data_IF_816369269283
#
_entry.id   IF_816369269283
#
_cell.length_a   1.000
_cell.length_b   1.000
_cell.length_c   1.000
_cell.angle_alpha   90.00
_cell.angle_beta   90.00
_cell.angle_gamma   90.00
#
_symmetry.space_group_name_H-M   'P 1'
#
loop_
_entity.id
_entity.type
_entity.pdbx_description
1 polymer ?
#
# COMPACT_ATOMS: atom_id res chain seq x y z
N UNK A 1 -9.84 -15.63 -8.53
CA UNK A 1 -10.03 -13.63 -8.13
C UNK A 1 -8.95 -13.57 -7.00
N UNK A 2 -7.85 -12.48 -7.36
CA UNK A 2 -6.71 -12.23 -6.37
C UNK A 2 -7.40 -10.98 -5.63
N UNK A 3 -6.83 -11.42 -4.13
CA UNK A 3 -7.12 -10.14 -3.33
C UNK A 3 -6.70 -8.36 -3.86
N UNK A 4 -5.43 -8.87 -4.80
CA UNK A 4 -4.98 -7.52 -5.07
C UNK A 4 -6.28 -6.93 -6.13
N UNK A 5 -6.37 -7.94 -7.10
CA UNK A 5 -7.47 -7.16 -7.96
C UNK A 5 -8.69 -6.90 -7.82
N UNK A 6 -9.14 -7.59 -6.36
CA UNK A 6 -10.21 -7.10 -5.22
C UNK A 6 -10.25 -5.27 -4.82
N UNK A 7 -8.67 -5.30 -4.62
CA UNK A 7 -7.95 -3.66 -4.26
C UNK A 7 -8.10 -3.23 -5.15
N UNK A 8 -7.43 -3.39 -5.87
CA UNK A 8 -6.57 -2.33 -7.26
C UNK A 8 -7.91 -1.37 -7.82
N UNK A 9 -7.55 -0.23 -7.30
CA UNK A 9 -8.73 0.76 -7.95
C UNK A 9 -8.10 1.39 -9.30
N UNK A 10 -8.76 0.52 -10.41
CA UNK A 10 -8.45 1.05 -11.68
C UNK A 10 -9.37 2.05 -12.79
N UNK A 11 -10.52 2.49 -12.08
CA UNK A 11 -11.69 3.37 -12.16
C UNK A 11 -11.48 4.47 -11.30
N UNK A 12 -11.94 5.49 -12.05
CA UNK A 12 -11.94 7.06 -11.04
C UNK A 12 -12.91 7.94 -11.61
N UNK A 13 -13.73 7.50 -12.80
CA UNK A 13 -15.33 8.13 -13.07
C UNK A 13 -15.53 8.70 -11.60
N UNK A 14 -15.87 10.36 -12.15
CA UNK A 14 -16.18 11.27 -11.53
C UNK A 14 -15.16 11.63 -10.34
N UNK A 15 -14.25 11.65 -10.75
CA UNK A 15 -13.46 12.11 -9.71
C UNK A 15 -12.91 13.05 -10.18
N UNK A 16 -12.93 14.26 -9.40
CA UNK A 16 -11.86 15.90 -9.90
C UNK A 16 -10.36 15.19 -10.03
N UNK A 17 -9.71 16.36 -10.44
CA UNK A 17 -8.08 16.77 -10.24
C UNK A 17 -7.61 16.46 -8.45
N UNK A 18 -8.60 17.61 -7.69
CA UNK A 18 -7.93 17.54 -6.08
C UNK A 18 -8.36 16.38 -5.42
N UNK A 19 -9.29 15.42 -6.16
CA UNK A 19 -9.78 14.05 -5.77
C UNK A 19 -8.76 13.01 -6.32
N UNK A 20 -8.26 12.70 -7.50
CA UNK A 20 -7.65 12.41 -7.91
C UNK A 20 -5.62 12.46 -7.08
N UNK A 21 -5.40 13.71 -6.57
CA UNK A 21 -4.53 14.05 -5.90
C UNK A 21 -4.22 13.18 -4.46
N UNK A 22 -5.61 13.79 -3.73
CA UNK A 22 -5.84 12.98 -2.48
C UNK A 22 -5.78 11.73 -2.42
N UNK A 23 -6.00 10.90 -3.68
CA UNK A 23 -6.21 9.23 -3.82
C UNK A 23 -4.86 9.03 -3.84
N UNK A 24 -3.65 9.46 -4.67
CA UNK A 24 -2.36 9.40 -4.78
C UNK A 24 -1.92 9.76 -3.09
N UNK A 25 -1.97 10.57 -2.83
CA UNK A 25 -1.56 10.72 -1.31
C UNK A 25 -1.45 10.08 -0.27
N UNK A 26 -3.16 9.64 -0.32
CA UNK A 26 -3.39 8.59 0.67
C UNK A 26 -2.94 6.94 0.33
N UNK A 27 -2.87 6.39 -0.79
CA UNK A 27 -2.68 5.48 -1.09
C UNK A 27 -0.61 5.19 -0.94
N UNK A 28 -0.07 6.36 -1.39
CA UNK A 28 1.51 6.80 -1.05
C UNK A 28 1.80 6.52 0.34
N UNK A 29 0.89 6.73 1.20
CA UNK A 29 0.57 7.47 2.55
C UNK A 29 0.98 5.43 3.25
N UNK A 30 0.05 5.40 3.01
CA UNK A 30 -0.50 3.90 3.23
C UNK A 30 0.54 2.62 2.95
N UNK A 31 0.96 2.91 1.75
CA UNK A 31 2.18 2.09 1.23
C UNK A 31 3.81 1.97 2.27
N UNK A 32 3.85 3.55 2.36
CA UNK A 32 5.04 3.87 3.20
C UNK A 32 4.96 3.46 5.04
N UNK A 33 3.42 3.85 5.52
CA UNK A 33 2.99 2.75 6.40
C UNK A 33 3.35 1.68 6.91
N UNK A 34 3.14 0.49 5.72
CA UNK A 34 3.06 -0.93 5.89
C UNK A 34 4.54 -1.14 5.37
N UNK A 35 4.84 -0.59 5.18
CA UNK A 35 6.79 -0.38 4.85
C UNK A 35 7.33 -0.26 6.14
N UNK A 36 7.07 0.47 7.22
CA UNK A 36 7.57 0.80 8.48
C UNK A 36 7.25 -0.32 9.59
N UNK A 37 6.13 -0.35 9.11
CA UNK A 37 5.35 -1.45 9.79
C UNK A 37 6.33 -3.33 9.78
N UNK A 38 6.50 -3.26 8.37
CA UNK A 38 7.02 -4.61 8.23
C UNK A 38 8.51 -4.47 8.48
N UNK A 39 9.08 -2.99 8.90
CA UNK A 39 10.42 -2.95 9.08
C UNK A 39 10.51 -3.38 10.88
N UNK A 40 9.36 -2.60 11.06
CA UNK A 40 9.29 -2.51 12.77
C UNK A 40 9.02 -4.51 13.13
N UNK A 41 8.53 -4.94 12.24
CA UNK A 41 8.53 -6.55 12.92
C UNK A 41 9.27 -6.82 13.00
N UNK A 42 10.52 -6.96 11.86
CA UNK A 42 11.53 -7.15 11.34
C UNK A 42 12.74 -7.29 12.76
N UNK A 43 12.60 -5.93 12.93
CA UNK A 43 13.07 -5.72 14.68
C UNK A 43 12.73 -6.25 15.46
N UNK A 44 11.48 -6.41 15.73
CA UNK A 44 10.27 -7.53 16.71
C UNK A 44 11.12 -8.73 16.89
N UNK A 45 10.92 -9.20 15.94
CA UNK A 45 11.41 -10.46 15.55
C UNK A 45 12.82 -10.94 15.98
N UNK A 46 13.94 -9.66 15.64
CA UNK A 46 15.04 -10.40 15.91
C UNK A 46 15.33 -10.20 17.27
N UNK A 47 14.78 -9.61 18.09
CA UNK A 47 15.45 -9.28 19.37
C UNK A 47 14.28 -10.16 20.41
N UNK A 48 13.10 -10.69 19.87
CA UNK A 48 12.58 -11.67 20.47
C UNK A 48 13.18 -13.24 20.20
N UNK A 49 13.84 -13.67 18.93
CA UNK A 49 14.26 -14.78 18.50
C UNK A 49 15.59 -14.92 19.83
N UNK A 50 15.88 -13.85 20.33
CA UNK A 50 17.25 -13.67 21.14
C UNK A 50 16.99 -13.71 22.76
N UNK A 51 15.23 -13.95 22.73
CA UNK A 51 15.07 -13.64 24.14
C UNK A 51 15.09 -14.97 24.56
N UNK A 52 15.71 -15.26 25.75
CA UNK A 52 15.20 -16.66 26.69
C UNK A 52 14.16 -17.00 26.79
N UNK A 53 13.20 -15.93 27.25
CA UNK A 53 11.45 -15.77 27.86
C UNK A 53 10.77 -16.62 26.40
N UNK A 54 11.16 -16.36 25.28
CA UNK A 54 10.41 -16.89 24.49
C UNK A 54 10.34 -17.92 23.87
N UNK A 55 9.37 -18.74 24.45
CA UNK A 55 8.86 -20.25 24.33
C UNK A 55 8.70 -20.61 22.87
N UNK A 56 9.05 -21.52 22.38
CA UNK A 56 9.43 -21.99 21.01
C UNK A 56 7.83 -22.27 20.58
N UNK A 57 6.97 -22.48 21.45
CA UNK A 57 5.78 -22.91 20.89
C UNK A 57 5.02 -21.78 20.70
N UNK A 58 5.12 -20.68 21.39
CA UNK A 58 5.03 -19.04 21.27
C UNK A 58 4.92 -18.70 19.95
N UNK A 59 6.67 -19.17 19.58
CA UNK A 59 7.31 -18.49 18.71
C UNK A 59 7.34 -18.70 17.17
N UNK A 60 6.56 -20.38 17.41
CA UNK A 60 6.16 -20.97 16.06
C UNK A 60 4.91 -20.89 15.62
N UNK A 61 3.84 -19.94 16.69
CA UNK A 61 2.71 -19.46 16.88
C UNK A 61 2.93 -17.98 15.93
N UNK A 62 3.94 -17.02 16.87
CA UNK A 62 3.55 -16.04 15.83
C UNK A 62 4.44 -15.73 14.47
N UNK A 63 5.54 -17.23 14.70
CA UNK A 63 6.09 -17.16 12.86
C UNK A 63 5.35 -17.57 11.96
N UNK A 64 4.08 -18.24 12.05
CA UNK A 64 2.94 -18.76 10.97
C UNK A 64 1.89 -17.68 11.22
N UNK A 65 1.39 -16.75 12.02
CA UNK A 65 0.89 -15.49 11.78
C UNK A 65 1.43 -14.19 11.10
N UNK A 66 2.47 -14.12 11.74
CA UNK A 66 3.60 -13.22 10.58
C UNK A 66 3.63 -13.83 9.06
N UNK A 67 4.11 -14.84 8.69
CA UNK A 67 4.29 -15.46 8.04
C UNK A 67 2.36 -15.85 6.85
N UNK A 68 1.82 -15.62 7.18
CA UNK A 68 -0.18 -15.33 6.89
C UNK A 68 0.23 -13.80 6.60
N UNK A 69 0.18 -12.82 7.38
CA UNK A 69 0.11 -11.62 7.25
C UNK A 69 1.27 -11.54 5.88
N UNK A 70 2.22 -11.64 5.67
CA UNK A 70 3.23 -11.17 4.59
C UNK A 70 2.84 -11.79 3.69
N UNK A 71 2.27 -13.10 3.29
CA UNK A 71 1.40 -13.52 2.53
C UNK A 71 0.36 -12.27 1.46
N UNK A 72 -0.22 -11.79 2.37
CA UNK A 72 -1.32 -11.19 1.74
C UNK A 72 -1.07 -9.76 1.62
N UNK A 73 -0.08 -8.99 2.94
CA UNK A 73 0.42 -7.52 2.67
C UNK A 73 1.03 -7.53 1.26
N UNK A 74 1.48 -8.25 0.78
CA UNK A 74 2.58 -7.94 -0.67
C UNK A 74 1.50 -7.45 -1.48
N UNK A 75 0.31 -8.36 -1.36
CA UNK A 75 -0.81 -7.78 -2.88
C UNK A 75 -1.35 -6.65 -2.34
N UNK A 76 -1.99 -6.42 -1.34
CA UNK A 76 -2.27 -5.20 -0.44
C UNK A 76 -1.47 -3.94 -1.33
N UNK A 77 0.03 -4.21 -0.84
CA UNK A 77 0.88 -3.05 -1.01
C UNK A 77 1.26 -3.05 -2.35
N UNK A 78 1.15 -3.46 -3.16
CA UNK A 78 0.83 -3.90 -4.61
C UNK A 78 -0.49 -2.48 -5.23
N UNK A 79 -1.72 -3.40 -4.71
CA UNK A 79 -2.60 -2.52 -5.52
C UNK A 79 -2.69 -1.55 -5.02
N UNK A 80 -2.37 -1.03 -3.85
CA UNK A 80 -2.07 0.73 -3.42
C UNK A 80 -1.12 1.50 -4.09
N UNK A 81 -0.06 0.84 -4.13
CA UNK A 81 1.18 1.58 -5.51
C UNK A 81 0.31 1.69 -6.69
N UNK A 82 -0.57 0.75 -7.40
CA UNK A 82 -0.57 0.82 -8.57
C UNK A 82 -2.16 1.67 -8.37
N UNK A 83 -2.96 2.02 -7.74
CA UNK A 83 -3.83 3.04 -7.18
C UNK A 83 -3.36 4.35 -7.37
N UNK A 84 -2.34 4.39 -6.82
CA UNK A 84 -1.61 5.37 -6.53
C UNK A 84 -1.18 6.08 -8.09
N UNK A 85 -0.09 5.26 -8.50
CA UNK A 85 0.20 5.44 -10.08
C UNK A 85 -0.92 6.19 -11.42
N UNK A 86 -2.15 5.24 -10.74
CA UNK A 86 -3.27 5.32 -11.66
C UNK A 86 -3.94 6.60 -11.67
N UNK A 87 -3.76 7.03 -10.29
CA UNK A 87 -4.83 8.17 -9.79
C UNK A 87 -3.49 9.56 -10.09
N UNK A 88 -2.13 9.50 -9.99
CA UNK A 88 -1.09 10.21 -10.30
C UNK A 88 -1.34 10.79 -11.81
N UNK A 89 -1.46 9.74 -12.72
CA UNK A 89 -1.45 9.80 -14.00
C UNK A 89 -2.46 9.92 -14.54
N UNK A 90 -3.89 10.02 -14.57
CA UNK A 90 -5.15 10.79 -14.50
C UNK A 90 -5.45 12.38 -14.33
N UNK A 91 -4.52 12.56 -13.18
CA UNK A 91 -4.67 14.10 -12.38
C UNK A 91 -3.55 14.79 -12.99
N UNK A 92 -2.42 14.32 -13.99
CA UNK A 92 -1.46 14.79 -15.05
C UNK A 92 -2.32 15.11 -16.56
N UNK A 93 -2.83 13.97 -16.82
CA UNK A 93 -3.76 14.55 -18.09
C UNK A 93 -5.36 15.44 -17.79
N UNK A 94 -5.67 15.62 -16.79
CA UNK A 94 -6.63 16.38 -16.73
C UNK A 94 -5.98 17.85 -16.41
N UNK A 95 -5.03 17.98 -16.30
CA UNK A 95 -4.11 19.09 -15.67
C UNK A 95 -3.33 19.63 -17.41
N UNK A 96 -3.17 18.67 -17.94
CA UNK A 96 -2.44 19.08 -19.91
C UNK A 96 -3.83 19.32 -20.50
N UNK A 97 -4.83 18.73 -20.05
CA UNK A 97 -6.24 19.06 -20.84
C UNK A 97 -6.71 20.99 -20.47
N UNK A 98 -7.05 21.05 -19.08
CA UNK A 98 -7.16 22.19 -18.36
C UNK A 98 -6.28 23.53 -19.29
N UNK A 99 -5.09 23.30 -19.50
CA UNK A 99 -3.72 24.36 -20.05
C UNK A 99 -4.04 24.21 -21.41
N UNK A 100 -4.43 23.33 -22.24
CA UNK A 100 -4.46 23.22 -23.38
C UNK A 100 -5.76 24.00 -24.07
N UNK A 101 -6.70 23.58 -23.32
CA UNK A 101 -7.88 24.39 -23.16
C UNK A 101 -8.29 26.64 -23.15
N UNK A 102 -7.39 26.55 -22.18
CA UNK A 102 -7.27 28.28 -21.77
C UNK A 102 -5.98 28.61 -23.05
N UNK A 103 -5.60 28.38 -23.73
CA UNK A 103 -4.90 28.98 -24.87
C UNK A 103 -5.42 28.68 -26.11
N UNK A 104 -6.68 28.61 -26.39
CA UNK A 104 -7.36 28.98 -27.77
C UNK A 104 -8.83 30.14 -27.44
#
# INVERSE_FOLDING_TARGET
MSLYNDLMRGDFDGCTPDDLKAIQIRADNAVSDLMLGVSSIGSLMFWAAASENYAEETAKGDMYRIGAMLGTIGEVTRALNDTAANAALLHSISKKEAKGSAGK
#
